data_IF_973264720586
#
_entry.id   IF_973264720586
#
_cell.length_a   1.000
_cell.length_b   1.000
_cell.length_c   1.000
_cell.angle_alpha   90.00
_cell.angle_beta   90.00
_cell.angle_gamma   90.00
#
_symmetry.space_group_name_H-M   'P 1'
#
loop_
_entity.id
_entity.type
_entity.pdbx_description
1 polymer ?
#
# COMPACT_ATOMS: atom_id res chain seq x y z
N UNK A 1 -7.78 -43.19 74.94
CA UNK A 1 -8.43 -42.75 74.67
C UNK A 1 -6.62 -42.20 73.55
N UNK A 2 -6.62 -43.31 72.37
CA UNK A 2 -5.00 -43.05 71.80
C UNK A 2 -5.29 -41.41 70.47
N UNK A 3 -4.40 -40.88 71.39
CA UNK A 3 -3.85 -39.74 70.51
C UNK A 3 -3.15 -40.38 69.14
N UNK A 4 -3.64 -39.96 67.81
CA UNK A 4 -3.32 -39.80 66.83
C UNK A 4 -2.38 -38.64 66.57
N UNK A 5 -0.67 -39.00 66.18
CA UNK A 5 0.15 -38.02 65.69
C UNK A 5 0.08 -38.32 64.23
N UNK A 6 -0.16 -36.96 63.35
CA UNK A 6 -0.19 -36.74 62.42
C UNK A 6 1.31 -35.95 61.78
N UNK A 7 2.60 -36.74 61.27
CA UNK A 7 3.36 -36.37 61.17
C UNK A 7 3.38 -35.07 59.85
N UNK A 8 4.49 -33.94 60.22
CA UNK A 8 4.16 -32.87 58.89
C UNK A 8 4.81 -33.32 58.11
N UNK A 9 4.22 -33.65 57.28
CA UNK A 9 5.24 -33.12 55.88
C UNK A 9 5.93 -32.50 55.57
N UNK A 10 6.58 -31.60 55.91
CA UNK A 10 7.84 -30.89 54.90
C UNK A 10 8.07 -30.73 53.88
N UNK A 11 7.08 -30.33 52.57
CA UNK A 11 7.55 -30.36 51.96
C UNK A 11 8.71 -29.05 51.17
N UNK A 12 9.88 -29.67 50.46
CA UNK A 12 11.42 -28.85 50.70
C UNK A 12 10.92 -28.38 49.19
N UNK A 13 10.74 -26.69 49.00
CA UNK A 13 10.44 -26.16 48.02
C UNK A 13 12.29 -26.09 47.42
N UNK A 14 12.28 -27.03 46.36
CA UNK A 14 13.79 -26.56 45.77
C UNK A 14 13.79 -25.40 45.50
N UNK A 15 14.27 -24.45 45.72
CA UNK A 15 15.11 -22.71 45.33
C UNK A 15 15.58 -23.30 43.66
N UNK A 16 14.26 -22.78 42.41
CA UNK A 16 14.80 -22.98 41.55
C UNK A 16 16.52 -21.77 41.20
N UNK A 17 17.39 -22.55 40.48
CA UNK A 17 18.36 -20.98 40.05
C UNK A 17 18.58 -19.67 40.11
N UNK A 18 18.13 -18.57 40.58
CA UNK A 18 18.23 -17.23 40.44
C UNK A 18 19.26 -16.83 39.20
N UNK A 19 18.64 -16.41 38.34
CA UNK A 19 19.33 -15.44 37.14
C UNK A 19 20.63 -14.98 37.74
N UNK A 20 21.98 -14.97 37.64
CA UNK A 20 23.08 -13.77 37.80
C UNK A 20 22.97 -12.43 37.03
N UNK A 21 23.19 -11.35 37.61
CA UNK A 21 22.75 -10.25 37.48
C UNK A 21 23.71 -9.64 36.40
N UNK A 22 24.64 -10.56 35.92
CA UNK A 22 25.54 -10.89 34.87
C UNK A 22 25.22 -11.56 33.37
N UNK A 23 24.29 -12.51 33.72
CA UNK A 23 23.82 -13.12 32.31
C UNK A 23 22.77 -12.31 31.96
N UNK A 24 21.88 -11.75 32.69
CA UNK A 24 21.18 -10.74 32.54
C UNK A 24 21.63 -9.40 31.43
N UNK A 25 22.70 -8.83 31.95
CA UNK A 25 23.17 -8.04 31.11
C UNK A 25 23.68 -8.10 30.04
N UNK A 26 24.90 -9.32 29.95
CA UNK A 26 24.39 -9.84 28.81
C UNK A 26 23.78 -9.97 27.66
N UNK A 27 22.62 -10.80 27.68
CA UNK A 27 21.33 -10.78 27.15
C UNK A 27 20.92 -9.39 26.56
N UNK A 28 21.01 -8.42 27.67
CA UNK A 28 19.88 -7.34 27.16
C UNK A 28 21.30 -6.26 26.12
N UNK A 29 22.68 -6.62 26.81
CA UNK A 29 23.56 -6.24 25.60
C UNK A 29 23.36 -6.63 23.96
N UNK A 30 23.11 -7.74 24.21
CA UNK A 30 23.64 -8.56 22.75
C UNK A 30 21.67 -8.20 22.35
N UNK A 31 21.01 -8.32 22.50
CA UNK A 31 19.53 -7.71 22.05
C UNK A 31 19.78 -6.37 21.60
N UNK A 32 20.35 -5.40 22.50
CA UNK A 32 20.48 -4.03 22.02
C UNK A 32 21.40 -3.87 20.43
N UNK A 33 22.08 -4.66 20.35
CA UNK A 33 23.03 -4.25 19.18
C UNK A 33 22.66 -5.44 18.10
N UNK A 34 21.43 -5.92 18.42
CA UNK A 34 20.46 -6.67 17.46
C UNK A 34 19.63 -6.04 16.58
N UNK A 35 18.90 -5.15 17.66
CA UNK A 35 17.73 -4.34 17.74
C UNK A 35 18.05 -2.92 16.91
N UNK A 36 19.47 -2.21 16.91
CA UNK A 36 20.21 -1.37 16.70
C UNK A 36 20.19 -1.40 15.02
N UNK A 37 20.96 -2.79 14.72
CA UNK A 37 20.50 -3.39 13.05
C UNK A 37 19.56 -3.30 12.50
N UNK A 38 18.09 -4.12 12.96
CA UNK A 38 17.44 -3.86 12.34
C UNK A 38 16.11 -2.71 12.26
N UNK A 39 16.54 -1.34 13.58
CA UNK A 39 15.82 -0.17 12.88
C UNK A 39 16.40 0.48 11.29
N UNK A 40 17.60 0.26 11.06
CA UNK A 40 17.92 0.82 10.20
C UNK A 40 17.59 0.45 8.88
N UNK A 41 16.77 -0.69 8.55
CA UNK A 41 16.42 -1.31 7.45
C UNK A 41 14.77 -1.47 7.60
N UNK A 42 14.03 -1.08 8.58
CA UNK A 42 12.79 -0.82 9.22
C UNK A 42 11.97 0.15 7.97
N UNK A 43 12.47 1.57 7.60
CA UNK A 43 11.89 2.22 7.13
C UNK A 43 11.73 2.31 5.82
N UNK A 44 12.95 1.60 5.13
CA UNK A 44 13.00 1.29 3.72
C UNK A 44 12.16 -0.06 3.68
N UNK A 45 12.03 -1.10 4.58
CA UNK A 45 11.25 -2.13 4.30
C UNK A 45 9.62 -1.74 4.18
N UNK A 46 9.12 -0.84 5.09
CA UNK A 46 8.04 -0.51 4.99
C UNK A 46 7.59 0.43 4.08
N UNK A 47 8.23 1.99 3.40
CA UNK A 47 8.60 2.08 2.01
C UNK A 47 7.89 1.48 0.63
N UNK A 48 8.47 0.39 0.66
CA UNK A 48 8.59 -0.84 -0.12
C UNK A 48 7.46 -1.47 -0.34
N UNK A 49 6.63 -1.82 0.80
CA UNK A 49 5.72 -2.51 1.53
C UNK A 49 4.36 -1.95 0.86
N UNK A 50 4.47 -0.35 1.20
CA UNK A 50 3.60 0.36 0.73
C UNK A 50 3.32 0.69 -0.67
N UNK A 51 4.79 0.89 -1.41
CA UNK A 51 4.94 1.02 -3.09
C UNK A 51 4.10 -0.26 -3.81
N UNK A 52 4.53 -1.45 -3.09
CA UNK A 52 3.50 -2.86 -3.52
C UNK A 52 2.27 -2.88 -3.60
N UNK A 53 2.05 -2.24 -2.47
CA UNK A 53 0.39 -2.18 -2.01
C UNK A 53 0.18 -1.21 -3.04
N UNK A 54 0.21 0.07 -3.65
CA UNK A 54 0.04 1.24 -4.64
C UNK A 54 -0.09 0.02 -5.91
N UNK A 55 0.92 -0.26 -6.22
CA UNK A 55 1.26 -0.96 -7.39
C UNK A 55 -0.44 -2.03 -7.60
N UNK A 56 -0.52 -2.61 -6.57
CA UNK A 56 -1.62 -3.28 -6.73
C UNK A 56 -2.92 -2.57 -6.78
N UNK A 57 -3.02 -1.66 -6.22
CA UNK A 57 -4.20 -1.03 -5.91
C UNK A 57 -4.63 -0.50 -7.46
N UNK A 58 -3.59 0.16 -7.77
CA UNK A 58 -4.01 0.84 -9.82
C UNK A 58 -4.12 -0.92 -10.66
N UNK A 59 -3.64 -1.53 -10.25
CA UNK A 59 -3.91 -2.89 -11.25
C UNK A 59 -5.79 -3.37 -10.60
N UNK A 60 -5.69 -3.17 -9.78
CA UNK A 60 -7.38 -3.22 -9.10
C UNK A 60 -8.43 -2.47 -9.99
N UNK A 61 -8.05 -0.76 -10.26
CA UNK A 61 -8.74 0.10 -10.58
C UNK A 61 -8.31 0.22 -11.92
N UNK A 62 -7.06 -0.29 -12.79
CA UNK A 62 -7.08 -0.66 -14.07
C UNK A 62 -8.45 -1.59 -14.35
N UNK A 63 -8.44 -2.79 -13.57
CA UNK A 63 -9.14 -3.90 -14.25
C UNK A 63 -10.83 -3.32 -14.10
N UNK A 64 -11.04 -2.34 -13.35
CA UNK A 64 -12.42 -1.82 -13.05
C UNK A 64 -12.54 -0.98 -14.34
N UNK A 65 -11.68 -0.23 -14.31
CA UNK A 65 -11.69 0.73 -15.75
C UNK A 65 -11.62 -0.07 -17.07
N UNK A 66 -11.42 -0.60 -17.15
CA UNK A 66 -11.33 -2.15 -18.64
C UNK A 66 -13.09 -2.41 -18.76
N UNK A 67 -13.67 -3.15 -17.31
CA UNK A 67 -14.92 -3.08 -17.27
C UNK A 67 -15.97 -1.91 -17.46
N UNK A 68 -15.64 -0.95 -17.26
CA UNK A 68 -16.57 0.34 -17.58
C UNK A 68 -16.17 0.86 -18.47
N UNK A 69 -15.46 0.45 -19.56
CA UNK A 69 -15.13 0.66 -20.77
C UNK A 69 -16.45 1.01 -21.80
N UNK A 70 -16.30 1.67 -22.61
CA UNK A 70 -17.80 1.77 -23.37
C UNK A 70 -17.38 2.09 -24.59
N UNK A 71 -18.32 1.04 -25.40
CA UNK A 71 -18.11 0.38 -26.77
C UNK A 71 -19.52 1.64 -27.26
N UNK A 72 -18.49 2.36 -28.32
CA UNK A 72 -19.55 3.51 -29.44
C UNK A 72 -18.68 3.59 -30.40
N UNK A 73 -19.70 2.63 -31.02
CA UNK A 73 -19.20 2.89 -33.00
C UNK A 73 -17.87 1.82 -33.85
N UNK A 74 -18.23 0.96 -32.40
CA UNK A 74 -17.07 0.15 -32.83
C UNK A 74 -15.41 0.52 -31.85
N UNK A 75 -15.80 1.67 -31.26
CA UNK A 75 -14.08 2.09 -30.74
C UNK A 75 -14.41 2.44 -29.37
N UNK A 76 -13.93 1.69 -28.45
CA UNK A 76 -13.72 1.96 -26.90
C UNK A 76 -13.43 3.23 -26.51
N UNK A 77 -14.07 3.68 -25.27
CA UNK A 77 -13.88 4.83 -24.42
C UNK A 77 -13.93 4.39 -22.95
N UNK A 78 -12.68 4.84 -22.36
CA UNK A 78 -13.22 5.31 -20.78
C UNK A 78 -13.58 6.20 -20.15
N UNK A 79 -13.91 6.04 -19.11
CA UNK A 79 -14.80 7.33 -18.21
C UNK A 79 -13.90 8.20 -18.23
N UNK A 80 -14.10 9.71 -18.25
CA UNK A 80 -13.13 10.95 -18.11
C UNK A 80 -14.00 11.39 -16.73
N UNK A 81 -13.03 11.59 -16.21
CA UNK A 81 -13.06 12.81 -15.00
C UNK A 81 -13.90 13.88 -15.35
N UNK A 82 -15.10 14.34 -13.78
CA UNK A 82 -16.57 15.02 -14.20
C UNK A 82 -16.01 16.08 -14.19
N UNK A 83 -16.95 17.09 -14.80
CA UNK A 83 -16.58 18.58 -15.32
C UNK A 83 -15.49 18.72 -16.82
N UNK A 84 -15.17 17.14 -17.43
CA UNK A 84 -14.41 17.74 -18.58
C UNK A 84 -12.93 17.92 -18.23
N UNK A 85 -12.94 18.18 -16.83
CA UNK A 85 -11.28 17.92 -16.29
C UNK A 85 -10.20 16.76 -17.01
N UNK A 86 -9.24 16.41 -17.92
CA UNK A 86 -8.18 15.64 -18.17
C UNK A 86 -7.79 14.73 -17.48
N UNK A 87 -7.27 15.46 -15.80
CA UNK A 87 -6.85 14.60 -14.78
C UNK A 87 -7.55 14.52 -13.29
N UNK A 88 -7.76 14.01 -12.63
CA UNK A 88 -8.14 13.90 -11.32
C UNK A 88 -7.66 13.00 -10.51
N UNK A 89 -7.87 13.35 -8.90
CA UNK A 89 -7.54 12.41 -7.77
C UNK A 89 -9.18 11.40 -8.08
N UNK A 90 -8.68 9.83 -7.99
CA UNK A 90 -9.83 8.95 -7.89
C UNK A 90 -10.48 8.82 -6.66
N UNK A 91 -11.59 8.62 -6.58
CA UNK A 91 -12.36 9.12 -5.27
C UNK A 91 -13.84 7.99 -5.39
N UNK A 92 -14.33 7.93 -4.43
CA UNK A 92 -15.30 6.95 -4.08
C UNK A 92 -16.77 8.24 -3.97
N UNK A 93 -16.53 8.87 -4.40
CA UNK A 93 -17.67 10.07 -3.94
C UNK A 93 -17.93 10.90 -5.10
N UNK A 94 -18.07 10.18 -6.39
CA UNK A 94 -19.27 10.55 -7.47
C UNK A 94 -18.32 11.77 -8.28
N UNK A 95 -16.89 11.79 -8.34
CA UNK A 95 -16.24 13.20 -9.10
C UNK A 95 -15.29 12.82 -10.08
N UNK A 96 -15.40 11.47 -10.30
CA UNK A 96 -14.33 10.82 -11.60
C UNK A 96 -14.28 9.40 -11.41
N UNK A 97 -13.36 8.68 -12.03
CA UNK A 97 -14.49 8.10 -13.00
C UNK A 97 -15.56 7.51 -12.46
N UNK A 98 -16.65 7.24 -12.32
CA UNK A 98 -17.75 6.47 -11.94
C UNK A 98 -17.45 5.38 -11.96
N UNK A 99 -16.56 4.61 -11.31
CA UNK A 99 -16.67 3.24 -11.23
C UNK A 99 -16.91 2.33 -9.95
N UNK A 100 -16.68 3.34 -8.93
CA UNK A 100 -17.94 2.60 -7.68
C UNK A 100 -19.18 3.41 -7.88
N UNK A 101 -20.16 2.30 -7.63
CA UNK A 101 -20.13 1.18 -6.93
C UNK A 101 -20.36 0.08 -8.11
N UNK A 102 -20.64 0.11 -9.16
CA UNK A 102 -20.79 -0.84 -10.08
C UNK A 102 -19.79 -2.01 -10.71
N UNK A 103 -18.36 -1.00 -10.91
CA UNK A 103 -17.46 -1.94 -11.35
C UNK A 103 -16.15 -2.43 -10.54
N UNK A 104 -16.14 -1.79 -8.93
CA UNK A 104 -15.81 -1.74 -8.07
C UNK A 104 -16.35 -1.45 -6.81
N UNK A 105 -16.30 -1.99 -5.35
CA UNK A 105 -16.81 -1.48 -4.69
C UNK A 105 -16.44 0.06 -3.79
N UNK A 106 -15.37 -0.35 -3.83
CA UNK A 106 -14.41 0.53 -3.53
C UNK A 106 -13.13 0.89 -3.74
N UNK A 107 -13.28 2.13 -4.81
CA UNK A 107 -11.66 3.02 -5.46
C UNK A 107 -10.61 2.47 -4.50
N UNK A 108 -9.58 2.55 -4.44
CA UNK A 108 -8.38 2.43 -3.44
C UNK A 108 -7.88 3.74 -3.00
N UNK A 109 -7.40 3.64 -2.00
CA UNK A 109 -6.87 5.63 -1.75
C UNK A 109 -5.56 4.97 -0.99
N UNK A 110 -4.31 5.78 -1.66
CA UNK A 110 -3.04 6.16 -1.11
C UNK A 110 -3.01 5.34 0.56
N UNK A 111 -2.07 4.66 0.67
CA UNK A 111 -1.98 3.98 2.30
C UNK A 111 -1.68 5.12 3.67
N UNK A 112 -0.57 6.12 2.71
CA UNK A 112 -0.30 7.02 3.50
C UNK A 112 -1.05 8.52 3.75
N UNK A 113 -1.22 8.80 2.38
CA UNK A 113 -1.50 10.32 1.98
C UNK A 113 -3.08 10.34 2.20
N UNK A 114 -3.87 9.28 2.24
CA UNK A 114 -5.69 8.71 1.96
C UNK A 114 -6.12 9.71 0.95
N UNK A 115 -5.16 9.86 0.05
CA UNK A 115 -5.94 10.67 -1.29
C UNK A 115 -5.88 9.46 -2.32
N UNK A 116 -7.02 10.41 -3.44
CA UNK A 116 -6.91 8.67 -4.84
C UNK A 116 -5.88 9.09 -5.36
N UNK A 117 -5.34 7.79 -6.04
CA UNK A 117 -4.60 7.95 -7.13
C UNK A 117 -4.81 8.73 -8.57
N UNK A 118 -3.88 9.19 -8.79
CA UNK A 118 -4.14 9.91 -10.29
C UNK A 118 -4.72 9.32 -11.20
N UNK A 119 -5.64 9.89 -11.82
CA UNK A 119 -6.12 9.22 -12.90
C UNK A 119 -6.51 10.72 -14.31
N UNK A 120 -5.67 10.35 -15.62
CA UNK A 120 -5.42 10.87 -16.48
C UNK A 120 -6.04 10.78 -17.97
N UNK A 121 -6.76 10.75 -19.16
CA UNK A 121 -6.88 10.86 -19.66
C UNK A 121 -6.47 11.14 -21.23
N UNK A 122 -6.05 10.32 -22.17
CA UNK A 122 -5.68 10.77 -23.12
C UNK A 122 -6.40 10.69 -24.31
N UNK A 123 -5.87 10.96 -25.75
CA UNK A 123 -6.13 11.05 -27.25
C UNK A 123 -5.40 9.61 -27.45
N UNK A 124 -5.79 9.10 -28.77
CA UNK A 124 -4.92 7.58 -29.31
C UNK A 124 -3.64 7.83 -29.55
N UNK A 125 -2.92 9.18 -28.97
CA UNK A 125 -1.31 9.46 -29.07
C UNK A 125 -0.84 9.40 -27.56
N UNK A 126 -1.65 9.15 -27.43
CA UNK A 126 -0.94 8.78 -25.58
C UNK A 126 -0.64 9.80 -24.74
N UNK A 127 -0.30 11.08 -25.50
CA UNK A 127 0.23 12.58 -24.93
C UNK A 127 -0.26 13.51 -25.05
N UNK A 128 -1.76 13.50 -25.59
CA UNK A 128 -2.70 14.75 -26.05
C UNK A 128 -3.79 14.54 -24.77
N UNK A 129 -3.75 15.33 -23.56
CA UNK A 129 -5.11 15.11 -22.51
C UNK A 129 -6.34 15.39 -23.23
N UNK A 130 -7.26 14.44 -23.19
CA UNK A 130 -8.34 14.37 -23.22
C UNK A 130 -9.58 14.17 -22.25
N UNK A 131 -10.43 15.06 -22.58
CA UNK A 131 -12.40 15.16 -22.28
C UNK A 131 -13.07 14.50 -22.31
N UNK A 132 -13.28 13.87 -23.72
CA UNK A 132 -14.22 13.57 -24.13
C UNK A 132 -14.55 12.14 -25.21
N UNK A 133 -14.77 11.44 -24.74
CA UNK A 133 -14.07 9.83 -25.96
C UNK A 133 -12.82 9.70 -25.59
N UNK A 134 -12.15 9.72 -24.55
CA UNK A 134 -10.92 9.59 -24.29
C UNK A 134 -10.56 7.94 -24.48
N UNK A 135 -9.96 7.56 -25.55
CA UNK A 135 -9.53 6.08 -26.06
C UNK A 135 -8.56 5.34 -25.08
N UNK A 136 -7.91 6.54 -24.53
CA UNK A 136 -6.78 5.88 -23.32
C UNK A 136 -6.78 6.92 -21.71
N UNK A 137 -6.14 6.43 -21.21
CA UNK A 137 -5.51 6.60 -20.09
C UNK A 137 -3.99 6.38 -19.71
N UNK A 138 -3.92 7.29 -18.13
CA UNK A 138 -2.58 6.64 -16.94
C UNK A 138 -3.33 7.14 -15.96
N UNK A 139 -3.01 5.82 -15.11
CA UNK A 139 -3.19 5.66 -13.31
C UNK A 139 -2.06 5.86 -13.14
N UNK A 140 -1.44 7.08 -12.39
CA UNK A 140 -0.22 7.04 -11.65
C UNK A 140 -0.20 7.28 -9.85
N UNK A 141 0.39 6.32 -9.56
CA UNK A 141 1.02 6.22 -8.35
C UNK A 141 2.28 6.76 -7.80
N UNK A 142 2.50 8.13 -6.49
CA UNK A 142 3.98 8.33 -6.35
C UNK A 142 4.47 7.23 -5.44
N UNK A 143 5.23 6.66 -5.84
CA UNK A 143 6.37 5.84 -4.71
C UNK A 143 7.43 6.27 -4.07
N UNK A 144 7.85 6.03 -2.63
CA UNK A 144 8.12 6.22 -1.93
C UNK A 144 9.69 5.79 -1.46
N UNK A 145 9.84 4.65 -2.70
CA UNK A 145 11.16 3.92 -2.97
C UNK A 145 11.82 4.35 -4.29
N UNK A 146 12.61 5.75 -4.10
CA UNK A 146 13.56 6.03 -5.45
C UNK A 146 14.19 4.99 -6.49
N UNK A 147 14.40 4.38 -5.81
CA UNK A 147 14.76 2.66 -6.35
C UNK A 147 14.36 1.68 -7.09
N UNK A 148 12.79 1.96 -7.15
CA UNK A 148 12.24 0.74 -7.35
C UNK A 148 11.87 0.69 -8.88
N UNK A 149 12.43 -1.08 -9.19
CA UNK A 149 12.82 -1.25 -10.45
C UNK A 149 12.04 -1.22 -11.73
N UNK A 150 10.61 -0.74 -11.44
CA UNK A 150 9.26 -0.54 -11.86
C UNK A 150 8.34 0.85 -11.64
N UNK A 151 9.57 1.85 -11.32
CA UNK A 151 9.48 3.22 -11.37
C UNK A 151 9.55 3.48 -12.91
N UNK A 152 8.82 4.67 -13.15
CA UNK A 152 8.70 5.38 -14.55
C UNK A 152 9.99 6.04 -14.94
N UNK A 153 10.72 5.87 -15.83
CA UNK A 153 12.04 6.45 -16.51
C UNK A 153 12.14 7.90 -15.75
N UNK A 154 10.97 8.58 -16.33
CA UNK A 154 10.58 10.55 -15.92
C UNK A 154 9.39 10.19 -14.71
N UNK A 155 9.56 10.92 -13.81
CA UNK A 155 8.59 10.59 -12.50
C UNK A 155 7.40 11.90 -12.77
N UNK A 156 6.86 11.74 -12.67
CA UNK A 156 5.10 12.81 -12.77
C UNK A 156 5.23 14.01 -12.00
N UNK A 157 5.03 14.89 -12.57
CA UNK A 157 5.48 16.13 -12.16
C UNK A 157 4.69 15.94 -10.95
N UNK A 158 3.83 15.39 -9.86
CA UNK A 158 3.13 15.89 -9.00
C UNK A 158 3.68 14.62 -8.04
N UNK A 159 4.37 14.23 -8.26
CA UNK A 159 5.91 12.93 -7.56
C UNK A 159 6.75 13.93 -6.90
N UNK A 160 7.28 13.82 -5.83
CA UNK A 160 8.57 14.14 -5.29
C UNK A 160 9.75 13.08 -5.78
N UNK A 161 9.17 11.53 -5.19
CA UNK A 161 10.31 10.57 -5.66
C UNK A 161 10.17 9.82 -6.64
N UNK A 162 9.66 8.99 -6.78
CA UNK A 162 9.30 8.81 -7.83
C UNK A 162 8.04 8.57 -8.00
N UNK A 163 7.66 7.90 -9.70
CA UNK A 163 6.12 7.53 -10.04
C UNK A 163 6.02 6.04 -10.48
N UNK A 164 4.67 5.69 -10.49
CA UNK A 164 4.39 4.60 -11.35
C UNK A 164 2.99 4.46 -11.93
N UNK A 165 3.31 4.21 -13.52
CA UNK A 165 1.94 4.52 -14.16
C UNK A 165 1.52 3.18 -15.14
N UNK A 166 0.75 2.80 -14.86
CA UNK A 166 -0.40 1.50 -15.50
C UNK A 166 -0.99 2.96 -16.52
N UNK A 167 -0.86 1.74 -17.82
CA UNK A 167 -2.01 2.29 -19.12
C UNK A 167 -2.67 0.58 -19.44
N UNK A 168 -3.87 1.51 -19.89
CA UNK A 168 -4.42 0.54 -21.13
C UNK A 168 -3.56 -0.54 -21.60
N UNK A 169 -4.41 -2.17 -21.90
CA UNK A 169 -3.43 -2.78 -22.69
C UNK A 169 -3.92 -2.37 -24.00
#
# INVERSE_FOLDING_TARGET
MPTTYYPLHTTHFKLKHGFSLIELLTVITLIGILVSMAFASYSTTQAKGRDSRRKTDLDTIKKALELAKIDSAGQYYYPTCDGGVNNCALSNTNTAPDISPTYTQNVPTDVKTKTGYIFATFAADGTTLCTTNCPTYQLIACLENKNDPQKDTTTYPSCTDASYTIKPN
#
